data_IF_980069655745
#
_entry.id   IF_980069655745
#
_cell.length_a   1.000
_cell.length_b   1.000
_cell.length_c   1.000
_cell.angle_alpha   90.00
_cell.angle_beta   90.00
_cell.angle_gamma   90.00
#
_symmetry.space_group_name_H-M   'P 1'
#
loop_
_entity.id
_entity.type
_entity.pdbx_description
1 polymer ?
#
# COMPACT_ATOMS: atom_id res chain seq x y z
N UNK A 1 24.87 0.78 6.80
CA UNK A 1 24.55 1.81 5.71
C UNK A 1 23.73 1.28 4.90
N UNK A 2 23.82 0.42 4.14
CA UNK A 2 23.47 -0.30 2.98
C UNK A 2 21.45 -0.48 3.48
N UNK A 3 21.91 -1.04 4.79
CA UNK A 3 20.55 -1.69 5.23
C UNK A 3 19.19 -0.69 4.73
N UNK A 4 19.89 0.62 5.31
CA UNK A 4 18.86 1.69 5.08
C UNK A 4 18.49 1.35 3.70
N UNK A 5 18.88 1.19 2.56
CA UNK A 5 18.11 1.44 1.76
C UNK A 5 17.31 0.54 1.46
N UNK A 6 17.72 -1.01 1.95
CA UNK A 6 16.84 -1.92 2.01
C UNK A 6 15.46 -1.75 2.41
N UNK A 7 15.30 -1.21 3.50
CA UNK A 7 14.27 -0.88 4.11
C UNK A 7 13.31 -0.10 3.63
N UNK A 8 13.83 0.89 2.60
CA UNK A 8 12.85 2.24 2.14
C UNK A 8 11.85 1.52 1.23
N UNK A 9 11.64 0.27 0.58
CA UNK A 9 10.95 -0.46 -0.19
C UNK A 9 9.55 -0.37 0.52
N UNK A 10 9.94 -0.72 2.07
CA UNK A 10 8.72 -1.79 2.45
C UNK A 10 8.45 -0.24 3.28
N UNK A 11 8.82 0.87 2.98
CA UNK A 11 8.35 2.15 3.96
C UNK A 11 7.70 2.74 3.30
N UNK A 12 8.19 2.56 1.61
CA UNK A 12 7.50 3.29 0.12
C UNK A 12 6.51 3.29 -0.28
N UNK A 13 6.44 1.24 0.29
CA UNK A 13 5.45 0.73 0.03
C UNK A 13 4.16 1.45 0.77
N UNK A 14 4.74 0.76 2.66
CA UNK A 14 2.90 1.31 3.25
C UNK A 14 2.86 3.01 3.05
N UNK A 15 3.66 3.58 2.96
CA UNK A 15 3.13 5.09 2.54
C UNK A 15 1.70 5.07 1.48
N UNK A 16 2.37 4.20 0.37
CA UNK A 16 1.90 4.47 -0.87
C UNK A 16 0.31 3.34 -0.24
N UNK A 17 0.16 2.60 0.25
CA UNK A 17 -1.00 1.63 0.73
C UNK A 17 -1.74 2.57 1.57
N UNK A 18 -1.25 3.38 2.54
CA UNK A 18 -1.91 4.53 3.07
C UNK A 18 -2.88 5.31 2.16
N UNK A 19 -1.81 6.26 1.26
CA UNK A 19 -2.10 6.94 0.37
C UNK A 19 -3.74 6.37 -0.31
N UNK A 20 -3.62 5.21 -0.70
CA UNK A 20 -4.47 4.49 -0.95
C UNK A 20 -5.77 4.61 -0.56
N UNK A 21 -5.43 3.89 0.63
CA UNK A 21 -6.65 3.75 1.50
C UNK A 21 -7.22 5.07 1.59
N UNK A 22 -6.51 6.73 1.99
CA UNK A 22 -6.87 7.43 1.84
C UNK A 22 -7.69 7.90 0.73
N UNK A 23 -7.27 7.75 -0.32
CA UNK A 23 -8.18 8.12 -1.60
C UNK A 23 -9.65 7.23 -1.62
N UNK A 24 -9.54 6.03 -1.77
CA UNK A 24 -10.57 4.96 -1.15
C UNK A 24 -11.30 5.83 0.01
N UNK A 25 -11.60 5.92 1.14
CA UNK A 25 -11.89 6.37 2.07
C UNK A 25 -13.00 8.03 1.24
N UNK A 26 -11.91 8.70 0.34
CA UNK A 26 -12.24 10.16 0.05
C UNK A 26 -13.73 9.18 -0.60
N UNK A 27 -12.88 8.76 -2.19
CA UNK A 27 -13.85 8.17 -3.24
C UNK A 27 -15.33 7.78 -2.55
N UNK A 28 -15.50 7.05 -1.47
CA UNK A 28 -16.28 6.48 -0.57
C UNK A 28 -17.28 7.62 -0.08
N UNK A 29 -16.99 8.63 0.58
CA UNK A 29 -17.54 9.60 1.15
C UNK A 29 -18.32 9.98 -0.13
N UNK A 30 -17.39 10.61 -1.46
CA UNK A 30 -18.18 11.08 -2.80
C UNK A 30 -19.33 10.00 -3.48
N UNK A 31 -19.56 8.95 -3.20
CA UNK A 31 -20.32 8.03 -3.53
C UNK A 31 -19.73 7.59 -4.60
N UNK A 32 -18.53 7.77 -5.23
CA UNK A 32 -17.55 6.95 -6.50
C UNK A 32 -17.60 5.66 -6.22
N UNK A 33 -18.27 4.66 -6.06
CA UNK A 33 -18.04 3.18 -5.71
C UNK A 33 -16.88 2.82 -6.83
N UNK A 34 -16.83 3.28 -8.11
CA UNK A 34 -16.06 2.67 -8.83
C UNK A 34 -14.66 2.99 -8.38
N UNK A 35 -14.60 3.97 -7.91
CA UNK A 35 -12.78 4.95 -7.83
C UNK A 35 -12.58 3.33 -6.18
N UNK A 36 -13.18 4.16 -5.55
CA UNK A 36 -13.35 3.27 -3.84
C UNK A 36 -12.74 1.88 -4.67
N UNK A 37 -13.24 1.20 -5.29
CA UNK A 37 -13.37 -0.49 -5.69
C UNK A 37 -11.80 -0.56 -6.30
N UNK A 38 -11.62 0.65 -7.33
CA UNK A 38 -10.18 0.47 -8.11
C UNK A 38 -9.07 1.03 -6.89
N UNK A 39 -9.26 1.39 -5.70
CA UNK A 39 -8.62 1.82 -5.50
C UNK A 39 -7.79 1.07 -3.77
N UNK A 40 -9.24 0.53 -3.59
CA UNK A 40 -8.96 -0.85 -2.59
C UNK A 40 -8.52 -1.87 -2.88
N UNK A 41 -8.85 -2.21 -4.46
CA UNK A 41 -7.97 -3.36 -5.31
C UNK A 41 -6.39 -2.70 -4.92
N UNK A 42 -6.56 -1.09 -5.36
CA UNK A 42 -4.47 -1.21 -5.24
C UNK A 42 -4.07 -1.42 -4.77
N UNK A 43 -5.07 -1.13 -3.61
CA UNK A 43 -4.44 -1.11 -1.83
C UNK A 43 -3.82 -2.53 -1.97
N UNK A 44 -5.19 -3.27 -1.69
CA UNK A 44 -4.61 -4.84 -1.61
C UNK A 44 -3.60 -5.38 -2.34
N UNK A 45 -2.76 -4.41 -3.52
CA UNK A 45 -1.93 -5.28 -4.28
C UNK A 45 -0.98 -4.80 -3.15
N UNK A 46 -0.64 -3.37 -3.05
CA UNK A 46 0.80 -3.20 -2.66
C UNK A 46 0.71 -3.98 -0.91
N UNK A 47 -0.41 -4.20 -0.47
CA UNK A 47 -0.49 -5.06 0.92
C UNK A 47 0.21 -6.04 0.58
N UNK A 48 0.22 -7.02 -0.41
CA UNK A 48 0.62 -7.93 -0.79
C UNK A 48 1.93 -8.19 -0.85
N UNK A 49 2.43 -7.39 -1.57
CA UNK A 49 4.13 -6.53 -1.99
C UNK A 49 4.80 -6.80 -0.44
N UNK A 50 3.82 -5.82 0.55
CA UNK A 50 4.54 -5.30 1.68
C UNK A 50 4.76 -7.08 2.62
N UNK A 51 3.58 -7.81 2.62
CA UNK A 51 4.18 -8.88 3.39
C UNK A 51 4.80 -9.75 2.52
N UNK A 52 5.16 -9.95 1.51
CA UNK A 52 6.14 -10.78 0.54
C UNK A 52 7.54 -10.20 1.45
N UNK A 53 7.67 -9.10 1.05
CA UNK A 53 8.81 -8.17 1.36
C UNK A 53 9.41 -8.24 2.72
N UNK A 54 8.62 -8.57 3.66
CA UNK A 54 8.32 -8.73 5.08
C UNK A 54 8.48 -10.47 5.03
N UNK A 55 8.24 -11.05 4.81
CA UNK A 55 8.73 -12.50 4.64
C UNK A 55 9.73 -12.79 4.46
N UNK A 56 10.14 -11.53 3.52
CA UNK A 56 11.63 -12.35 2.99
C UNK A 56 12.96 -11.61 4.32
N UNK A 57 12.39 -10.38 4.52
CA UNK A 57 13.21 -10.06 5.50
C UNK A 57 13.67 -10.55 6.48
N UNK A 58 12.80 -11.50 6.99
CA UNK A 58 12.34 -12.00 8.25
C UNK A 58 13.54 -13.11 8.47
N UNK A 59 13.78 -13.53 7.35
CA UNK A 59 14.66 -14.91 6.90
C UNK A 59 15.77 -14.05 6.96
#
# INVERSE_FOLDING_TARGET
MFSLFKKDPIKKLNKTYEAKLEQAMHAQRNGDIKSYAMLTEEAEEINKKILILENKTEK
#
